data_IF_766370247555
#
_entry.id   IF_766370247555
#
_cell.length_a   1.000
_cell.length_b   1.000
_cell.length_c   1.000
_cell.angle_alpha   90.00
_cell.angle_beta   90.00
_cell.angle_gamma   90.00
#
_symmetry.space_group_name_H-M   'P 1'
#
loop_
_entity.id
_entity.type
_entity.pdbx_description
1 polymer ?
#
# COMPACT_ATOMS: atom_id res chain seq x y z
N UNK A 1 12.59 -6.54 11.92
CA UNK A 1 12.02 -5.62 13.44
C UNK A 1 10.68 -5.63 12.51
N UNK A 2 9.15 -5.14 13.55
CA UNK A 2 8.37 -4.84 13.17
C UNK A 2 8.00 -3.58 12.26
N UNK A 3 7.25 -3.78 11.18
CA UNK A 3 7.17 -2.55 9.78
C UNK A 3 5.24 -2.23 9.89
N UNK A 4 5.22 -1.09 10.19
CA UNK A 4 4.16 -0.10 9.53
C UNK A 4 4.11 0.96 8.72
N UNK A 5 3.97 0.53 7.28
CA UNK A 5 3.64 1.66 6.25
C UNK A 5 2.43 2.46 6.00
N UNK A 6 1.95 3.64 6.11
CA UNK A 6 1.03 4.17 6.20
C UNK A 6 1.01 5.03 5.01
N UNK A 7 0.41 5.56 4.06
CA UNK A 7 0.21 6.16 2.37
C UNK A 7 1.66 6.11 2.16
N UNK A 8 2.51 7.16 1.99
CA UNK A 8 3.93 7.45 1.43
C UNK A 8 4.91 6.35 2.01
N UNK A 9 4.56 5.61 3.26
CA UNK A 9 5.21 4.45 3.98
C UNK A 9 4.73 3.51 2.90
N UNK A 10 3.57 3.54 2.82
CA UNK A 10 3.68 1.76 1.99
C UNK A 10 4.00 1.69 0.38
N UNK A 11 4.23 2.87 -0.10
CA UNK A 11 4.46 3.28 -1.55
C UNK A 11 6.08 3.56 -1.19
N UNK A 12 6.85 3.63 -0.43
CA UNK A 12 8.32 3.55 -0.02
C UNK A 12 8.14 2.19 0.31
N UNK A 13 8.16 1.65 0.82
CA UNK A 13 8.71 -0.11 1.22
C UNK A 13 8.20 -0.82 -0.26
N UNK A 14 6.99 -0.66 -0.82
CA UNK A 14 7.05 -1.44 -2.18
C UNK A 14 8.00 -0.91 -2.82
N UNK A 15 8.73 0.27 -3.22
CA UNK A 15 9.96 0.69 -4.20
C UNK A 15 10.67 0.37 -3.62
N UNK A 16 11.03 -0.08 -2.28
CA UNK A 16 12.39 -0.84 -1.35
C UNK A 16 12.29 -2.39 -2.09
N UNK A 17 11.52 -2.74 -1.62
CA UNK A 17 11.10 -4.43 -1.96
C UNK A 17 11.04 -4.40 -3.64
N UNK A 18 10.87 -3.62 -4.45
CA UNK A 18 10.57 -3.21 -5.84
C UNK A 18 12.04 -3.55 -6.05
N UNK A 19 12.86 -3.22 -5.58
CA UNK A 19 14.45 -2.96 -6.07
C UNK A 19 15.22 -3.87 -5.03
N UNK A 20 14.94 -4.22 -4.46
CA UNK A 20 15.57 -5.54 -3.64
C UNK A 20 15.20 -6.97 -3.19
N UNK A 21 14.56 -7.30 -3.94
CA UNK A 21 13.76 -8.24 -4.06
C UNK A 21 13.26 -8.57 -4.93
N UNK A 22 12.27 -7.76 -5.88
CA UNK A 22 11.64 -8.32 -6.72
C UNK A 22 12.64 -8.00 -8.29
N UNK A 23 13.62 -6.93 -8.22
CA UNK A 23 14.88 -7.28 -9.58
C UNK A 23 14.49 -5.65 -10.14
N UNK A 24 13.37 -5.34 -9.39
CA UNK A 24 13.52 -3.81 -10.66
C UNK A 24 14.11 -2.79 -9.68
N UNK A 25 15.54 -2.82 -9.99
CA UNK A 25 16.75 -1.86 -9.84
C UNK A 25 16.43 -0.42 -10.08
N UNK A 26 15.88 0.33 -10.94
CA UNK A 26 15.57 1.34 -10.84
C UNK A 26 13.89 1.61 -10.85
N UNK A 27 13.55 0.67 -9.91
CA UNK A 27 12.18 1.40 -8.95
C UNK A 27 11.82 2.44 -8.10
N UNK A 28 11.06 3.35 -9.14
CA UNK A 28 10.61 4.60 -8.36
C UNK A 28 9.23 4.96 -8.22
N UNK A 29 8.85 6.09 -7.75
CA UNK A 29 7.72 6.63 -7.65
C UNK A 29 7.97 7.90 -9.33
N UNK A 30 6.67 8.33 -10.25
CA UNK A 30 6.96 9.25 -10.48
C UNK A 30 6.41 10.32 -9.83
N UNK A 31 5.92 10.74 -8.91
CA UNK A 31 6.13 11.86 -7.92
C UNK A 31 7.43 12.41 -7.68
N UNK A 32 8.54 11.04 -7.64
CA UNK A 32 9.85 11.62 -7.19
C UNK A 32 10.51 11.74 -8.81
N UNK A 33 10.32 10.81 -9.46
CA UNK A 33 10.94 10.88 -10.35
C UNK A 33 9.80 10.97 -11.74
N UNK A 34 9.77 11.98 -12.90
CA UNK A 34 8.83 11.62 -13.56
C UNK A 34 9.05 10.84 -14.95
N UNK A 35 10.19 10.84 -14.99
CA UNK A 35 11.15 9.95 -15.98
C UNK A 35 11.59 8.55 -15.28
N UNK A 36 11.18 7.90 -14.24
CA UNK A 36 11.29 7.00 -14.02
C UNK A 36 11.11 5.95 -14.69
N UNK A 37 12.44 5.02 -15.16
CA UNK A 37 12.01 3.92 -16.08
C UNK A 37 11.37 2.65 -15.80
N UNK A 38 10.81 2.91 -14.31
CA UNK A 38 10.23 1.16 -13.35
C UNK A 38 9.31 2.40 -12.45
N UNK A 39 8.14 2.85 -13.02
CA UNK A 39 7.27 3.57 -12.35
C UNK A 39 6.23 2.52 -11.49
N UNK A 40 7.14 2.09 -10.45
CA UNK A 40 5.69 1.25 -9.44
C UNK A 40 5.06 1.52 -8.57
N UNK A 41 5.18 3.31 -8.56
CA UNK A 41 3.76 4.00 -8.07
C UNK A 41 3.62 4.74 -8.85
N UNK A 42 2.87 5.51 -9.20
CA UNK A 42 2.47 6.56 -10.51
C UNK A 42 0.93 7.17 -10.20
N UNK A 43 0.43 7.70 -11.39
CA UNK A 43 -0.61 8.61 -11.34
C UNK A 43 -1.08 6.92 -12.08
N UNK A 44 -2.80 7.05 -11.66
CA UNK A 44 -3.96 6.22 -12.56
C UNK A 44 -3.60 6.33 -13.79
N UNK A 45 -3.69 7.70 -14.35
CA UNK A 45 -3.97 7.84 -15.35
C UNK A 45 -2.25 7.66 -16.15
N UNK A 46 -1.65 7.64 -15.86
CA UNK A 46 0.03 6.75 -16.33
C UNK A 46 -0.13 5.59 -16.80
N UNK A 47 -0.76 4.50 -15.95
CA UNK A 47 -0.48 3.49 -16.54
C UNK A 47 -1.73 2.41 -16.67
N UNK A 48 -2.87 3.22 -16.87
CA UNK A 48 -3.71 2.62 -17.50
C UNK A 48 -5.35 3.58 -17.63
N UNK A 49 -5.82 3.39 -19.18
CA UNK A 49 -7.14 3.66 -19.92
C UNK A 49 -7.96 2.28 -19.71
N UNK A 50 -9.05 2.74 -19.65
CA UNK A 50 -10.41 1.61 -19.72
C UNK A 50 -9.81 0.63 -20.74
N UNK A 51 -9.32 0.47 -21.51
CA UNK A 51 -8.70 -0.11 -22.14
C UNK A 51 -7.51 -1.23 -22.13
N UNK A 52 -6.73 -0.78 -21.47
CA UNK A 52 -5.61 -1.29 -20.86
C UNK A 52 -4.19 -0.60 -21.66
N UNK A 53 -4.26 0.42 -21.97
CA UNK A 53 -3.07 1.37 -22.93
C UNK A 53 -3.09 2.26 -21.83
N UNK A 54 -1.41 2.66 -22.20
CA UNK A 54 -0.80 3.86 -21.44
C UNK A 54 -1.39 5.06 -22.16
N UNK A 55 -2.25 6.27 -20.98
CA UNK A 55 -2.05 7.37 -21.44
C UNK A 55 -1.65 8.35 -21.32
N UNK A 56 -0.26 9.01 -22.19
CA UNK A 56 0.53 10.17 -21.58
C UNK A 56 0.01 11.11 -21.33
N UNK A 57 -0.43 11.56 -20.31
CA UNK A 57 -1.59 12.43 -19.73
C UNK A 57 -0.45 14.02 -19.79
N UNK A 58 -0.77 15.23 -20.85
CA UNK A 58 -0.18 15.97 -21.14
C UNK A 58 0.17 17.32 -19.77
N UNK A 59 1.21 17.85 -19.56
CA UNK A 59 1.55 18.50 -18.63
C UNK A 59 0.44 19.83 -17.98
N UNK A 60 -0.92 19.87 -18.27
CA UNK A 60 -1.44 20.84 -18.02
C UNK A 60 -2.93 20.22 -17.37
N UNK A 61 -2.89 18.42 -17.49
CA UNK A 61 -4.21 17.82 -16.77
C UNK A 61 -4.39 17.90 -15.42
N UNK A 62 -5.14 18.84 -15.06
CA UNK A 62 -6.25 18.93 -14.05
C UNK A 62 -6.02 17.65 -12.80
N UNK A 63 -4.88 17.92 -12.40
CA UNK A 63 -4.16 16.98 -11.09
C UNK A 63 -5.60 16.66 -9.98
N UNK A 64 -6.09 17.55 -9.68
CA UNK A 64 -7.50 17.92 -8.89
C UNK A 64 -7.92 17.07 -8.78
N UNK A 65 -8.72 16.02 -10.34
CA UNK A 65 -9.41 15.45 -10.44
C UNK A 65 -8.78 13.46 -10.33
N UNK A 66 -7.86 13.37 -9.88
CA UNK A 66 -7.45 12.30 -9.53
C UNK A 66 -6.89 11.63 -7.49
N UNK A 67 -7.21 12.83 -7.42
CA UNK A 67 -6.66 12.76 -6.04
C UNK A 67 -8.57 12.11 -5.28
N UNK A 68 -7.46 10.93 -4.84
CA UNK A 68 -8.63 10.00 -3.48
C UNK A 68 -8.60 10.71 -2.40
N UNK A 69 -9.68 11.04 -2.35
CA UNK A 69 -9.63 12.13 -0.57
C UNK A 69 -11.10 11.16 0.01
N UNK A 70 -11.16 11.55 1.48
CA UNK A 70 -11.99 10.65 2.54
C UNK A 70 -12.27 9.55 2.66
N UNK A 71 -13.15 8.99 2.94
CA UNK A 71 -13.88 7.11 3.69
C UNK A 71 -13.86 6.49 2.18
N UNK A 72 -13.50 5.59 1.99
CA UNK A 72 -13.78 4.63 0.92
C UNK A 72 -13.40 3.38 1.32
N UNK A 73 -14.19 2.43 0.86
CA UNK A 73 -14.10 1.21 1.28
C UNK A 73 -12.66 0.11 0.73
N UNK A 74 -12.30 -0.76 1.52
CA UNK A 74 -11.54 -1.43 1.18
C UNK A 74 -11.69 -3.23 1.73
N UNK A 75 -11.70 -3.72 0.37
CA UNK A 75 -11.85 -5.45 0.90
C UNK A 75 -10.67 -5.85 1.59
N UNK A 76 -10.93 -6.66 2.16
CA UNK A 76 -9.82 -7.47 3.23
C UNK A 76 -9.70 -8.91 2.63
N UNK A 77 -8.20 -9.46 2.22
CA UNK A 77 -8.50 -11.05 1.80
C UNK A 77 -8.18 -11.68 2.56
N UNK A 78 -8.77 -12.84 2.64
CA UNK A 78 -8.67 -13.74 3.81
C UNK A 78 -7.84 -14.43 3.85
N UNK A 79 -7.27 -14.81 5.19
CA UNK A 79 -6.09 -15.39 5.74
C UNK A 79 -5.07 -14.37 5.98
N UNK A 80 -5.10 -12.90 5.01
CA UNK A 80 -3.94 -12.11 5.62
C UNK A 80 -4.02 -11.46 7.23
N UNK A 81 -2.89 -10.66 7.40
CA UNK A 81 -2.73 -10.47 8.94
C UNK A 81 -3.75 -9.28 9.10
N UNK A 82 -3.83 -8.43 7.72
CA UNK A 82 -4.80 -7.29 7.77
C UNK A 82 -6.18 -7.84 7.96
N UNK A 83 -7.06 -8.67 7.57
CA UNK A 83 -8.29 -9.30 7.76
C UNK A 83 -8.25 -10.22 9.44
N UNK A 84 -7.23 -10.83 9.57
CA UNK A 84 -6.89 -11.16 11.34
C UNK A 84 -7.47 -9.65 12.42
N UNK A 85 -6.64 -8.93 12.08
CA UNK A 85 -6.09 -7.75 12.83
C UNK A 85 -7.91 -7.09 13.13
N UNK A 86 -8.66 -6.93 11.53
CA UNK A 86 -9.96 -6.03 11.49
C UNK A 86 -11.40 -6.99 12.13
N UNK A 87 -10.80 -8.37 11.92
CA UNK A 87 -11.82 -9.04 11.91
C UNK A 87 -13.03 -9.10 11.23
N UNK A 88 -12.98 -8.24 9.84
CA UNK A 88 -14.14 -7.67 8.76
C UNK A 88 -13.64 -8.38 7.58
N UNK A 89 -14.45 -8.47 6.47
CA UNK A 89 -13.94 -8.54 5.04
C UNK A 89 -13.98 -7.13 4.58
N UNK A 90 -14.81 -5.95 4.56
CA UNK A 90 -15.23 -5.09 4.12
C UNK A 90 -14.55 -3.99 5.61
N UNK A 91 -13.54 -3.17 5.41
CA UNK A 91 -13.65 -1.93 6.23
C UNK A 91 -13.70 -0.62 5.37
N UNK A 92 -14.05 0.68 6.13
CA UNK A 92 -14.18 1.52 5.50
C UNK A 92 -12.82 2.78 6.37
N UNK A 93 -12.01 3.26 5.32
CA UNK A 93 -10.55 3.87 5.86
C UNK A 93 -10.90 5.44 5.09
N UNK A 94 -9.98 6.48 5.71
CA UNK A 94 -9.92 7.68 5.48
C UNK A 94 -8.60 7.57 4.10
N UNK A 95 -8.71 8.00 3.56
CA UNK A 95 -7.52 8.74 1.99
C UNK A 95 -7.61 10.08 1.86
N UNK A 96 -5.45 10.26 1.42
CA UNK A 96 -5.34 11.50 1.01
C UNK A 96 -3.77 11.12 0.17
N UNK A 97 -4.28 11.29 -1.13
CA UNK A 97 -3.09 10.44 -1.97
C UNK A 97 -3.78 10.89 -3.51
N UNK A 98 -2.81 10.55 -4.23
CA UNK A 98 -3.40 10.87 -5.87
C UNK A 98 -2.06 9.59 -6.53
N UNK A 99 -0.87 9.38 -5.94
CA UNK A 99 -0.27 8.29 -6.65
C UNK A 99 -0.66 6.85 -5.50
N UNK A 100 -0.79 5.77 -6.90
CA UNK A 100 -1.00 4.61 -6.42
C UNK A 100 0.17 3.62 -6.70
N UNK A 101 -0.12 2.26 -6.58
CA UNK A 101 0.66 1.04 -7.12
C UNK A 101 0.47 0.70 -8.41
N UNK A 102 1.72 0.51 -9.01
CA UNK A 102 0.76 0.62 -10.27
C UNK A 102 0.96 -1.44 -10.90
N UNK A 103 0.06 -1.58 -10.94
CA UNK A 103 -0.73 -2.73 -11.27
C UNK A 103 -0.03 -3.56 -12.65
N UNK A 104 0.23 -2.95 -13.77
CA UNK A 104 1.35 -3.64 -14.86
C UNK A 104 2.45 -4.15 -14.08
N UNK A 105 3.41 -3.94 -12.87
CA UNK A 105 4.32 -3.95 -12.56
C UNK A 105 4.05 -4.90 -11.22
N UNK A 106 3.24 -4.83 -10.83
CA UNK A 106 2.41 -5.62 -9.19
C UNK A 106 3.00 -7.16 -9.43
N UNK A 107 2.43 -8.23 -10.83
CA UNK A 107 2.34 -9.69 -10.97
C UNK A 107 4.09 -9.96 -10.84
N UNK A 108 4.88 -9.47 -11.11
CA UNK A 108 6.36 -9.95 -10.56
C UNK A 108 6.43 -9.46 -9.66
N UNK A 109 6.12 -8.21 -8.68
CA UNK A 109 6.50 -7.76 -7.04
C UNK A 109 5.82 -9.14 -6.44
N UNK A 110 4.82 -9.50 -6.51
CA UNK A 110 4.19 -10.44 -5.49
C UNK A 110 4.68 -11.61 -6.14
N UNK A 111 5.07 -12.23 -7.29
CA UNK A 111 5.75 -13.34 -7.72
C UNK A 111 7.44 -13.55 -6.93
N UNK A 112 7.54 -11.96 -6.55
CA UNK A 112 9.26 -11.81 -5.04
C UNK A 112 8.43 -12.47 -3.95
N UNK A 113 7.25 -12.56 -3.72
CA UNK A 113 6.60 -13.15 -2.41
C UNK A 113 5.89 -11.80 -1.06
N UNK A 114 5.88 -10.66 -1.53
CA UNK A 114 5.00 -9.99 -1.48
C UNK A 114 3.43 -10.02 -1.77
N UNK A 115 2.66 -9.82 -0.37
CA UNK A 115 1.12 -10.09 -1.12
C UNK A 115 0.27 -8.85 -0.73
N UNK A 116 -0.76 -8.54 -1.67
CA UNK A 116 -1.39 -7.39 -1.97
C UNK A 116 -2.74 -8.29 -1.04
N UNK A 117 -3.26 -7.24 0.03
CA UNK A 117 -3.93 -8.19 1.17
C UNK A 117 -4.93 -7.05 1.61
N UNK A 118 -5.49 -6.14 1.13
CA UNK A 118 -6.53 -5.12 0.88
C UNK A 118 -6.32 -5.04 -0.88
N UNK A 119 -7.74 -4.69 -0.84
CA UNK A 119 -8.03 -3.83 -2.44
C UNK A 119 -9.19 -2.74 -2.24
N UNK A 120 -9.62 -1.91 -3.18
CA UNK A 120 -10.43 -1.02 -3.61
C UNK A 120 -11.82 -1.49 -3.78
N UNK A 121 -12.68 -0.74 -3.17
CA UNK A 121 -14.11 -2.14 -3.41
C UNK A 121 -14.18 -1.99 -4.99
N UNK A 122 -14.04 -1.30 -5.83
CA UNK A 122 -13.84 -2.14 -7.92
C UNK A 122 -12.94 -3.68 -7.68
N UNK A 123 -11.92 -3.46 -6.68
CA UNK A 123 -11.07 -4.43 -6.84
C UNK A 123 -10.07 -4.35 -7.42
N UNK A 124 -9.94 -3.22 -8.36
CA UNK A 124 -8.57 -2.82 -8.82
C UNK A 124 -7.56 -1.82 -8.43
N UNK A 125 -7.45 -1.42 -6.98
CA UNK A 125 -6.78 -0.53 -6.62
C UNK A 125 -6.08 -1.19 -5.03
N UNK A 126 -4.69 -1.28 -4.98
CA UNK A 126 -3.65 -1.83 -3.85
C UNK A 126 -4.29 -0.56 -2.65
N UNK A 127 -4.57 -1.24 -1.27
CA UNK A 127 -4.51 -0.62 -0.43
C UNK A 127 -3.98 -1.32 0.44
N UNK A 128 -3.82 -2.25 0.83
CA UNK A 128 -2.58 -2.79 1.27
C UNK A 128 -1.63 -3.97 1.35
N UNK A 129 -0.69 -3.69 1.74
CA UNK A 129 0.34 -5.01 0.96
C UNK A 129 0.94 -5.67 2.73
N UNK A 130 1.46 -6.64 2.15
CA UNK A 130 2.20 -7.48 3.17
C UNK A 130 3.10 -8.26 2.74
N UNK A 131 4.26 -8.64 3.78
CA UNK A 131 5.45 -9.45 3.33
C UNK A 131 5.46 -10.63 4.83
N UNK A 132 4.70 -12.12 3.84
CA UNK A 132 4.39 -13.39 4.61
C UNK A 132 5.84 -13.30 5.74
N UNK A 133 6.56 -13.53 5.40
CA UNK A 133 7.92 -13.91 5.71
C UNK A 133 8.31 -13.44 6.89
N UNK A 134 8.31 -11.69 6.75
CA UNK A 134 8.66 -10.95 8.06
C UNK A 134 7.79 -11.00 9.32
N UNK A 135 8.53 -10.99 10.10
CA UNK A 135 7.93 -11.31 11.71
C UNK A 135 6.65 -9.88 11.72
N UNK A 136 6.96 -9.07 11.27
CA UNK A 136 5.04 -8.60 11.05
C UNK A 136 5.66 -6.94 10.22
N UNK A 137 4.87 -6.76 8.69
CA UNK A 137 4.91 -6.19 8.36
C UNK A 137 4.12 -5.66 7.20
N UNK A 138 2.98 -4.84 7.78
CA UNK A 138 1.98 -4.52 6.81
C UNK A 138 1.72 -2.87 6.33
N UNK A 139 1.94 -2.79 5.30
CA UNK A 139 1.19 -1.54 5.01
C UNK A 139 -0.05 -1.02 4.11
N UNK A 140 -0.61 0.48 4.58
CA UNK A 140 -1.56 0.72 3.96
C UNK A 140 -1.47 1.79 3.16
N UNK A 141 -2.61 2.24 1.84
CA UNK A 141 -2.36 3.41 1.14
C UNK A 141 -3.52 4.48 2.17
N UNK A 142 -3.95 4.03 2.97
CA UNK A 142 -5.20 4.67 3.87
C UNK A 142 -4.29 5.38 4.91
N UNK A 143 -4.81 6.29 5.47
CA UNK A 143 -4.46 6.84 6.80
C UNK A 143 -5.29 6.10 8.08
N UNK A 144 -4.50 5.36 8.87
CA UNK A 144 -5.69 4.98 9.91
C UNK A 144 -5.94 5.57 11.40
N UNK A 145 -4.47 6.82 11.22
CA UNK A 145 -4.50 8.07 12.28
C UNK A 145 -6.27 8.80 12.15
N UNK A 146 -6.92 8.68 11.20
CA UNK A 146 -7.56 9.79 11.23
C UNK A 146 -9.02 8.82 11.59
N UNK A 147 -9.21 7.68 11.69
CA UNK A 147 -9.87 6.89 12.24
C UNK A 147 -9.49 6.29 13.40
N UNK A 148 -8.51 6.23 14.42
CA UNK A 148 -8.18 6.12 15.31
C UNK A 148 -8.40 7.01 16.71
N UNK A 149 -8.54 6.93 17.98
CA UNK A 149 -8.89 7.62 19.17
C UNK A 149 -8.55 6.80 20.41
N UNK A 150 -8.57 7.77 21.26
CA UNK A 150 -7.45 7.33 22.76
C UNK A 150 -8.77 6.54 22.95
N UNK A 151 -10.09 6.43 22.85
CA UNK A 151 -10.67 5.12 23.71
C UNK A 151 -11.01 3.84 23.10
N UNK A 152 -10.56 3.70 21.53
CA UNK A 152 -11.10 3.12 20.55
C UNK A 152 -9.74 3.13 19.69
N UNK A 153 -8.53 1.99 20.24
CA UNK A 153 -7.35 2.29 19.39
C UNK A 153 -7.62 1.44 18.01
N UNK A 154 -6.99 1.52 17.04
CA UNK A 154 -7.24 1.42 15.36
C UNK A 154 -6.40 -0.11 15.37
N UNK A 155 -6.80 -1.02 14.81
CA UNK A 155 -6.39 -2.49 14.67
C UNK A 155 -4.95 -2.75 14.22
N UNK A 156 -4.52 -1.46 13.09
CA UNK A 156 -3.26 -1.89 12.57
C UNK A 156 -2.23 -1.37 14.02
N UNK A 157 -2.79 -0.09 14.25
CA UNK A 157 -1.63 0.26 15.13
C UNK A 157 -1.77 -0.68 16.86
N UNK A 158 -2.52 -1.06 16.93
CA UNK A 158 -2.80 -2.35 18.06
C UNK A 158 -2.04 -3.68 17.56
N UNK A 159 -2.39 -4.35 16.79
CA UNK A 159 -1.31 -5.07 16.01
C UNK A 159 0.74 -4.77 15.85
N UNK A 160 0.68 -3.51 15.19
CA UNK A 160 2.04 -3.26 15.44
C UNK A 160 2.86 -2.76 16.51
N UNK A 161 1.97 -2.35 17.68
CA UNK A 161 3.05 -2.19 18.79
C UNK A 161 2.96 -3.58 19.67
N UNK A 162 1.74 -4.40 19.66
CA UNK A 162 2.25 -5.87 19.89
C UNK A 162 3.31 -6.51 19.50
N UNK A 163 3.21 -6.83 18.13
CA UNK A 163 4.23 -7.23 17.06
C UNK A 163 5.75 -6.69 17.74
N UNK A 164 5.88 -5.06 17.47
CA UNK A 164 6.97 -4.55 18.28
C UNK A 164 7.39 -4.65 19.70
N UNK A 165 6.55 -5.08 20.43
CA UNK A 165 6.83 -5.44 21.67
C UNK A 165 7.28 -6.62 21.89
N UNK A 166 6.54 -8.02 21.07
CA UNK A 166 6.96 -8.84 20.82
C UNK A 166 8.52 -9.50 20.60
N UNK A 167 8.88 -8.60 19.21
CA UNK A 167 9.94 -8.56 18.80
C UNK A 167 10.92 -8.20 19.99
N UNK A 168 11.02 -7.27 20.39
CA UNK A 168 11.82 -6.67 21.71
C UNK A 168 12.12 -8.00 22.73
N UNK A 169 11.50 -8.81 23.46
CA UNK A 169 11.28 -9.60 24.40
C UNK A 169 12.05 -11.06 23.78
N UNK A 170 11.91 -10.81 22.95
CA UNK A 170 13.59 -12.11 21.30
C UNK A 170 14.60 -11.81 21.48
N UNK A 171 14.61 -9.96 21.44
CA UNK A 171 16.06 -9.85 21.68
C UNK A 171 16.89 -9.25 22.81
N UNK A 172 16.30 -9.65 23.73
CA UNK A 172 16.42 -9.26 25.52
C UNK A 172 16.76 -11.08 25.98
N UNK A 173 16.74 -11.67 24.89
CA UNK A 173 17.38 -13.60 25.50
C UNK A 173 18.24 -13.90 24.95
#
# INVERSE_FOLDING_TARGET
VPYLGICLGMQIALIEYARNVAGFEKANSSEFDRHCEQPVVGLITEWQDAEGHIETRDDNSDLGGTMRLGAQQCHLIEGSKARALYGKETIEERHRHRYEVNNNLLPQIEKAGLKVTGLSADRKLVEIIEVPNHPWFVACQFHPEFTSTPRDGHPLFEGFVKAARENQLKTEK
#
